data_IF_311227281973
#
_entry.id   IF_311227281973
#
_cell.length_a   1.000
_cell.length_b   1.000
_cell.length_c   1.000
_cell.angle_alpha   90.00
_cell.angle_beta   90.00
_cell.angle_gamma   90.00
#
_symmetry.space_group_name_H-M   'P 1'
#
loop_
_entity.id
_entity.type
_entity.pdbx_description
1 polymer ?
#
# COMPACT_ATOMS: atom_id res chain seq x y z
N UNK A 1 -54.15 9.19 -12.86
CA UNK A 1 -54.54 9.26 -11.77
C UNK A 1 -53.64 9.22 -11.24
N UNK A 2 -53.07 10.28 -10.26
CA UNK A 2 -52.36 10.54 -9.00
C UNK A 2 -51.79 9.38 -8.17
N UNK A 3 -50.60 8.61 -7.52
CA UNK A 3 -50.26 9.41 -6.53
C UNK A 3 -49.39 8.59 -5.99
N UNK A 4 -48.33 9.37 -5.91
CA UNK A 4 -46.79 8.98 -4.71
C UNK A 4 -47.02 7.84 -3.28
N UNK A 5 -46.51 7.28 -3.12
CA UNK A 5 -46.41 6.99 -1.55
C UNK A 5 -44.93 6.96 -1.66
N UNK A 6 -44.01 7.76 -0.17
CA UNK A 6 -43.30 7.58 0.21
C UNK A 6 -43.46 7.27 1.54
N UNK A 7 -42.67 6.13 2.59
CA UNK A 7 -42.10 6.11 3.96
C UNK A 7 -41.50 5.14 3.99
N UNK A 8 -39.93 5.46 4.29
CA UNK A 8 -38.93 5.94 5.41
C UNK A 8 -38.83 4.61 6.16
N UNK A 9 -37.17 4.18 6.54
CA UNK A 9 -36.40 3.69 7.02
C UNK A 9 -36.90 4.01 8.48
N UNK A 10 -37.30 3.21 9.96
CA UNK A 10 -37.20 3.02 10.84
C UNK A 10 -35.93 2.22 11.56
N UNK A 11 -35.09 2.97 12.36
CA UNK A 11 -34.15 2.04 13.17
C UNK A 11 -34.95 2.29 14.40
N UNK A 12 -34.68 0.81 14.90
CA UNK A 12 -35.44 0.55 16.11
C UNK A 12 -34.07 0.09 17.25
N UNK A 13 -34.33 1.13 18.15
CA UNK A 13 -33.48 1.24 19.40
C UNK A 13 -34.23 0.39 20.06
N UNK A 14 -33.52 -0.43 21.16
CA UNK A 14 -33.59 -0.97 22.36
C UNK A 14 -32.57 -1.00 23.26
N UNK A 15 -32.82 -1.21 24.55
CA UNK A 15 -32.47 0.00 25.60
C UNK A 15 -31.77 -0.38 27.05
N UNK A 16 -31.54 0.78 28.14
CA UNK A 16 -31.22 0.48 29.10
C UNK A 16 -30.95 -0.51 29.80
N UNK A 17 -29.95 -0.09 31.43
CA UNK A 17 -29.81 -0.02 32.70
C UNK A 17 -28.54 1.06 33.18
N UNK A 18 -28.44 1.91 33.29
CA UNK A 18 -28.83 2.14 34.82
C UNK A 18 -27.61 1.83 35.41
N UNK A 19 -26.69 2.74 36.51
CA UNK A 19 -27.03 3.92 37.06
C UNK A 19 -26.29 4.35 38.24
N UNK A 20 -25.13 5.23 38.42
CA UNK A 20 -24.55 5.61 39.58
C UNK A 20 -24.00 7.39 39.06
N UNK A 21 -24.93 7.74 39.51
CA UNK A 21 -24.30 9.30 40.96
C UNK A 21 -23.57 10.18 40.31
N UNK A 22 -23.55 11.04 40.97
CA UNK A 22 -24.62 12.28 41.72
C UNK A 22 -23.96 13.88 41.47
N UNK A 23 -24.89 14.56 41.42
CA UNK A 23 -24.49 15.89 41.57
C UNK A 23 -23.54 16.89 41.37
N UNK A 24 -23.76 17.77 40.72
CA UNK A 24 -22.88 19.25 40.70
C UNK A 24 -22.58 20.20 39.48
N UNK A 25 -23.51 21.46 39.96
CA UNK A 25 -23.16 22.75 39.37
C UNK A 25 -23.18 23.28 38.39
N UNK A 26 -24.28 23.84 37.55
CA UNK A 26 -24.26 25.09 36.75
C UNK A 26 -23.60 26.15 37.17
N UNK A 27 -22.71 26.85 36.47
CA UNK A 27 -22.30 28.13 36.48
C UNK A 27 -22.15 28.28 34.90
N UNK A 28 -22.92 29.64 33.99
CA UNK A 28 -22.73 29.83 32.59
C UNK A 28 -21.18 30.91 32.73
N UNK A 29 -21.41 31.83 31.07
CA UNK A 29 -20.59 32.79 30.70
C UNK A 29 -18.84 32.91 31.11
N UNK A 30 -18.05 32.99 30.02
CA UNK A 30 -17.62 34.10 29.56
C UNK A 30 -16.80 34.22 28.04
N UNK A 31 -17.63 34.42 26.88
CA UNK A 31 -16.78 34.86 25.63
C UNK A 31 -15.07 35.36 26.20
N UNK A 32 -14.10 34.50 25.43
CA UNK A 32 -13.02 35.79 25.48
C UNK A 32 -12.12 35.13 24.04
N UNK A 33 -13.01 36.40 23.23
CA UNK A 33 -12.55 36.22 21.84
C UNK A 33 -11.08 36.56 21.60
N UNK A 34 -10.51 35.73 21.04
CA UNK A 34 -9.37 35.23 20.83
C UNK A 34 -8.69 36.23 19.48
N UNK A 35 -8.03 36.98 20.11
CA UNK A 35 -7.69 38.29 18.50
C UNK A 35 -6.46 37.41 17.85
N UNK A 36 -7.41 37.26 16.71
CA UNK A 36 -6.59 36.68 15.90
C UNK A 36 -5.59 37.62 14.78
N UNK A 37 -4.39 37.50 15.42
CA UNK A 37 -3.27 38.23 14.54
C UNK A 37 -3.61 37.96 12.65
N UNK A 38 -4.00 38.85 12.33
CA UNK A 38 -3.26 38.15 10.75
C UNK A 38 -1.76 38.55 10.43
N UNK A 39 -0.51 37.71 10.75
CA UNK A 39 0.61 37.52 10.22
C UNK A 39 0.66 36.90 8.86
N UNK A 40 0.97 38.16 7.97
CA UNK A 40 0.92 37.83 6.52
C UNK A 40 2.15 36.25 6.74
N UNK A 41 1.75 35.19 6.24
CA UNK A 41 2.02 33.78 6.04
C UNK A 41 2.79 34.09 4.85
N UNK A 42 4.01 34.64 4.36
CA UNK A 42 4.47 34.63 3.69
C UNK A 42 4.50 33.23 2.95
N UNK A 43 3.67 33.22 2.14
CA UNK A 43 3.18 32.21 0.79
C UNK A 43 4.83 31.60 -0.01
N UNK A 44 5.43 30.61 0.63
CA UNK A 44 6.51 30.03 0.04
C UNK A 44 6.23 29.49 -1.33
N UNK A 45 6.03 29.80 -2.17
CA UNK A 45 5.53 29.05 -3.53
C UNK A 45 7.30 28.15 -3.44
N UNK A 46 6.90 26.75 -2.61
CA UNK A 46 8.08 26.48 -3.04
C UNK A 46 7.69 25.43 -4.75
N UNK A 47 8.65 25.81 -5.52
CA UNK A 47 9.08 25.08 -6.73
C UNK A 47 9.44 24.02 -6.63
N UNK A 48 8.40 23.03 -6.61
CA UNK A 48 9.27 21.72 -6.85
C UNK A 48 9.70 20.94 -8.53
N UNK A 49 11.07 21.19 -8.01
CA UNK A 49 11.88 20.77 -9.36
C UNK A 49 11.39 19.34 -9.03
N UNK A 50 10.81 18.45 -10.08
CA UNK A 50 11.19 17.35 -10.50
C UNK A 50 12.94 16.80 -10.23
N UNK A 51 13.02 16.43 -9.78
CA UNK A 51 14.81 15.62 -9.58
C UNK A 51 14.33 14.43 -9.95
N UNK A 52 14.96 14.10 -11.08
CA UNK A 52 15.07 12.82 -11.22
C UNK A 52 16.17 11.77 -10.54
N UNK A 53 15.51 10.57 -10.33
CA UNK A 53 15.55 9.30 -8.75
C UNK A 53 16.50 8.78 -9.36
N UNK A 54 17.96 8.44 -9.17
CA UNK A 54 18.74 7.93 -9.64
C UNK A 54 19.51 6.83 -8.16
N UNK A 55 20.23 5.81 -8.60
CA UNK A 55 20.82 4.72 -7.71
C UNK A 55 20.10 4.32 -6.88
N UNK A 56 20.48 4.26 -5.46
CA UNK A 56 19.33 3.25 -4.67
C UNK A 56 17.86 4.28 -4.01
N UNK A 57 17.85 5.10 -4.49
CA UNK A 57 16.51 5.69 -4.53
C UNK A 57 15.63 5.30 -5.57
N UNK A 58 16.26 5.21 -7.02
CA UNK A 58 15.88 4.69 -8.02
C UNK A 58 15.02 2.75 -8.05
N UNK A 59 15.90 2.59 -7.66
CA UNK A 59 15.90 1.37 -7.37
C UNK A 59 14.66 0.41 -6.13
N UNK A 60 14.53 1.44 -4.96
CA UNK A 60 13.73 1.36 -3.78
C UNK A 60 12.27 1.78 -4.50
N UNK A 61 11.83 2.87 -5.32
CA UNK A 61 11.12 3.55 -6.50
C UNK A 61 10.52 2.15 -7.36
N UNK A 62 11.37 1.62 -8.07
CA UNK A 62 11.25 0.51 -8.70
C UNK A 62 10.69 -0.88 -8.35
N UNK A 63 10.87 -1.24 -7.34
CA UNK A 63 10.91 -2.22 -5.96
C UNK A 63 9.37 -2.12 -5.59
N UNK A 64 9.35 -0.78 -5.41
CA UNK A 64 7.74 -0.64 -4.59
C UNK A 64 6.73 -0.12 -5.65
N UNK A 65 7.32 -0.21 -6.81
CA UNK A 65 6.14 -0.26 -8.15
C UNK A 65 5.86 -1.41 -8.57
N UNK A 66 6.80 -2.48 -8.77
CA UNK A 66 6.42 -4.14 -8.67
C UNK A 66 6.02 -4.53 -7.92
N UNK A 67 5.85 -4.16 -6.15
CA UNK A 67 5.43 -4.82 -5.49
C UNK A 67 4.08 -4.27 -5.87
N UNK A 68 3.58 -3.14 -5.58
CA UNK A 68 2.20 -2.60 -6.08
C UNK A 68 1.49 -3.34 -6.88
N UNK A 69 2.16 -3.61 -8.19
CA UNK A 69 1.84 -3.84 -9.45
C UNK A 69 1.15 -5.70 -9.36
N UNK A 70 1.98 -6.09 -8.42
CA UNK A 70 1.92 -7.52 -7.58
C UNK A 70 0.36 -7.14 -7.19
N UNK A 71 0.21 -6.61 -6.38
CA UNK A 71 -0.73 -6.28 -5.46
C UNK A 71 -1.83 -6.18 -6.16
N UNK A 72 -1.79 -5.37 -7.07
CA UNK A 72 -2.83 -4.69 -7.91
C UNK A 72 -3.72 -5.99 -8.57
N UNK A 73 -2.90 -7.15 -8.88
CA UNK A 73 -2.84 -8.65 -9.50
C UNK A 73 -3.77 -9.23 -8.55
N UNK A 74 -3.70 -9.22 -7.47
CA UNK A 74 -3.89 -10.71 -5.94
C UNK A 74 -3.09 -11.70 -5.93
N UNK A 75 -1.69 -11.18 -6.28
CA UNK A 75 -0.53 -11.89 -6.78
C UNK A 75 0.27 -11.39 -5.23
N UNK A 76 1.12 -12.00 -4.68
CA UNK A 76 2.23 -12.03 -3.62
C UNK A 76 3.29 -11.16 -4.06
N UNK A 77 3.83 -10.47 -3.26
CA UNK A 77 5.71 -9.60 -4.00
C UNK A 77 5.99 -9.16 -2.68
N UNK A 78 7.18 -9.69 -2.06
CA UNK A 78 7.51 -9.08 -1.27
C UNK A 78 9.59 -8.66 -1.83
N UNK A 79 10.36 -8.05 -0.47
CA UNK A 79 11.61 -7.80 -1.14
C UNK A 79 12.66 -8.92 -0.62
N UNK A 80 13.34 -9.45 -2.10
CA UNK A 80 14.27 -10.18 -2.26
C UNK A 80 14.30 -11.14 -3.13
N UNK A 81 14.85 -12.11 -3.06
CA UNK A 81 15.63 -12.64 -4.04
C UNK A 81 15.94 -14.64 -3.31
N UNK A 82 15.36 -15.44 -4.35
CA UNK A 82 15.95 -16.80 -3.94
C UNK A 82 16.87 -17.18 -4.64
N UNK A 83 17.63 -17.37 -3.60
CA UNK A 83 19.13 -17.69 -4.01
C UNK A 83 19.23 -19.69 -4.33
N UNK A 84 20.18 -20.20 -5.01
CA UNK A 84 20.16 -21.16 -5.08
C UNK A 84 18.55 -22.15 -5.84
N UNK A 85 19.31 -23.40 -6.06
CA UNK A 85 17.79 -23.70 -6.91
C UNK A 85 17.99 -23.02 -8.28
N UNK A 86 18.53 -22.91 -8.59
CA UNK A 86 18.26 -22.15 -10.52
C UNK A 86 17.50 -23.55 -11.25
N UNK A 87 16.46 -23.19 -11.67
CA UNK A 87 15.75 -23.80 -12.82
C UNK A 87 15.54 -23.34 -13.90
N UNK A 88 15.16 -22.43 -14.13
CA UNK A 88 15.55 -21.34 -15.49
C UNK A 88 15.88 -19.85 -15.10
N UNK A 89 16.45 -19.18 -15.98
CA UNK A 89 17.02 -17.75 -15.65
C UNK A 89 16.58 -16.94 -17.17
N UNK A 90 16.58 -16.11 -16.83
CA UNK A 90 16.49 -15.00 -17.84
C UNK A 90 15.10 -15.36 -18.67
N UNK A 91 14.06 -15.52 -18.14
CA UNK A 91 12.84 -16.12 -18.66
C UNK A 91 12.31 -14.97 -19.16
N UNK A 92 11.65 -14.87 -20.27
CA UNK A 92 11.04 -13.84 -21.33
C UNK A 92 10.09 -13.07 -20.16
N UNK A 93 10.07 -12.15 -19.38
CA UNK A 93 9.18 -11.20 -18.57
C UNK A 93 9.53 -10.39 -17.96
N UNK A 94 9.04 -9.07 -19.25
CA UNK A 94 8.86 -7.61 -18.59
C UNK A 94 8.84 -6.76 -17.23
N UNK A 95 7.92 -7.64 -17.03
CA UNK A 95 7.70 -6.99 -15.61
C UNK A 95 7.53 -8.21 -14.20
N UNK A 96 7.36 -7.71 -13.15
CA UNK A 96 7.01 -8.89 -11.92
C UNK A 96 5.76 -9.64 -12.12
N UNK A 97 4.95 -8.91 -12.23
CA UNK A 97 3.47 -9.66 -12.22
C UNK A 97 3.79 -10.80 -13.68
N UNK A 98 4.44 -10.84 -14.31
CA UNK A 98 4.73 -11.66 -15.88
C UNK A 98 5.23 -12.74 -15.02
N UNK A 99 6.77 -12.33 -14.87
CA UNK A 99 7.41 -13.28 -13.71
C UNK A 99 6.74 -14.31 -12.85
N UNK A 100 5.94 -13.64 -11.64
CA UNK A 100 5.04 -14.41 -11.37
C UNK A 100 3.95 -15.53 -11.53
N UNK A 101 3.36 -14.70 -12.77
CA UNK A 101 2.75 -15.71 -13.57
C UNK A 101 3.08 -16.25 -14.21
N UNK A 102 4.31 -16.75 -14.74
CA UNK A 102 5.32 -17.36 -15.64
C UNK A 102 5.67 -18.81 -14.92
N UNK A 103 6.16 -18.48 -12.88
CA UNK A 103 6.01 -19.57 -12.05
C UNK A 103 4.74 -20.00 -11.50
N UNK A 104 3.48 -19.36 -11.70
CA UNK A 104 2.04 -20.08 -11.41
C UNK A 104 1.98 -21.44 -12.50
N UNK A 105 2.48 -20.60 -13.96
CA UNK A 105 2.35 -22.03 -14.97
C UNK A 105 3.02 -22.81 -15.12
N UNK A 106 3.99 -22.82 -14.61
CA UNK A 106 4.86 -23.95 -14.44
C UNK A 106 5.26 -24.38 -13.38
N UNK A 107 5.07 -26.61 -13.53
CA UNK A 107 4.73 -27.18 -12.66
C UNK A 107 5.86 -27.03 -11.53
N UNK A 108 7.07 -27.14 -12.22
CA UNK A 108 8.42 -27.17 -11.61
C UNK A 108 9.31 -26.00 -10.87
N UNK A 109 8.55 -24.97 -11.19
CA UNK A 109 8.60 -23.64 -10.59
C UNK A 109 8.04 -23.62 -8.65
N UNK A 110 9.08 -23.38 -7.95
CA UNK A 110 8.72 -23.45 -6.84
C UNK A 110 8.34 -21.74 -5.81
N UNK A 111 9.65 -20.90 -6.38
CA UNK A 111 9.95 -19.78 -6.19
C UNK A 111 10.14 -18.85 -7.65
N UNK A 112 10.09 -17.53 -7.56
CA UNK A 112 10.39 -17.15 -8.32
C UNK A 112 11.19 -15.41 -8.33
N UNK A 113 12.11 -14.63 -9.18
CA UNK A 113 12.62 -13.87 -8.69
C UNK A 113 12.77 -12.82 -9.93
N UNK A 114 12.19 -11.04 -9.78
CA UNK A 114 12.70 -10.76 -10.45
C UNK A 114 13.50 -9.31 -10.37
N UNK A 115 14.72 -8.86 -11.25
CA UNK A 115 15.06 -7.84 -10.82
C UNK A 115 14.65 -6.67 -11.41
N UNK A 116 14.38 -5.50 -10.74
CA UNK A 116 13.50 -4.40 -11.01
C UNK A 116 14.65 -3.45 -12.19
N UNK A 117 15.63 -3.70 -11.97
CA UNK A 117 16.76 -2.46 -12.62
C UNK A 117 16.85 -3.33 -14.27
N UNK A 118 17.37 -4.51 -14.47
CA UNK A 118 17.43 -5.19 -15.68
C UNK A 118 16.17 -5.97 -16.22
N UNK A 119 15.47 -6.00 -15.41
CA UNK A 119 13.92 -6.57 -16.07
C UNK A 119 14.51 -8.60 -16.23
N UNK A 120 15.27 -8.40 -15.17
CA UNK A 120 15.84 -10.18 -15.19
C UNK A 120 14.75 -10.97 -14.46
N UNK A 121 14.20 -12.10 -15.02
CA UNK A 121 12.88 -13.15 -14.44
C UNK A 121 13.60 -14.54 -14.01
N UNK A 122 13.97 -14.82 -13.24
CA UNK A 122 14.66 -16.21 -12.60
C UNK A 122 13.83 -17.16 -11.93
N UNK A 123 13.01 -18.42 -12.51
CA UNK A 123 12.60 -19.15 -11.78
C UNK A 123 13.11 -20.66 -11.20
N UNK A 124 13.13 -20.39 -10.00
CA UNK A 124 13.71 -21.66 -8.92
C UNK A 124 12.79 -22.85 -8.61
N UNK A 125 13.48 -23.90 -8.23
CA UNK A 125 12.70 -25.14 -7.40
C UNK A 125 12.96 -24.91 -6.20
N UNK A 126 12.28 -25.76 -5.69
CA UNK A 126 12.23 -26.16 -4.27
C UNK A 126 13.07 -25.62 -3.01
N UNK A 127 14.20 -26.39 -3.75
CA UNK A 127 15.54 -26.36 -2.60
C UNK A 127 16.44 -25.02 -2.95
N UNK A 128 15.68 -23.79 -3.54
CA UNK A 128 16.32 -22.25 -2.64
C UNK A 128 15.90 -22.09 -2.05
N UNK A 129 16.76 -20.80 -1.40
CA UNK A 129 16.81 -20.02 0.08
C UNK A 129 16.37 -19.02 -0.21
N UNK A 130 15.62 -18.19 0.62
CA UNK A 130 15.22 -17.11 0.29
C UNK A 130 16.24 -15.82 0.96
N UNK A 131 16.69 -15.00 0.42
CA UNK A 131 17.55 -14.04 0.62
C UNK A 131 17.07 -12.23 0.76
N UNK A 132 16.49 -11.94 1.63
CA UNK A 132 15.42 -10.44 1.82
C UNK A 132 16.71 -9.14 1.75
N UNK A 133 18.16 -9.18 1.91
CA UNK A 133 18.92 -8.31 1.68
C UNK A 133 19.06 -7.51 0.45
N UNK A 134 18.53 -8.68 -0.83
CA UNK A 134 18.78 -8.17 -2.19
C UNK A 134 17.65 -7.19 -2.80
N UNK A 135 18.00 -5.96 -2.64
CA UNK A 135 17.14 -4.61 -2.62
C UNK A 135 16.84 -4.68 -3.90
N UNK A 136 17.76 -4.44 -4.75
CA UNK A 136 16.78 -4.71 -6.52
C UNK A 136 15.86 -5.74 -6.74
N UNK A 137 15.93 -6.96 -6.37
CA UNK A 137 15.00 -7.93 -6.22
C UNK A 137 13.57 -7.82 -5.52
N UNK A 138 12.44 -8.22 -6.88
CA UNK A 138 11.46 -8.74 -6.24
C UNK A 138 10.95 -10.48 -6.48
N UNK A 139 10.27 -11.20 -4.95
CA UNK A 139 10.12 -12.05 -5.07
C UNK A 139 8.32 -12.55 -4.75
#
# INVERSE_FOLDING_TARGET
>A
RLFFLVARVGCRGSPFRRHWASDGAMLPCLALAALVSPALARSQVSVTTTRALTGDELIRHLRNQAIAALRAEGLNGWRGVWLYGDYQNDVPATTAVECARACNADSVCYHWSYQVVKHRCDLKARSASFNDDAGDWVS
#
